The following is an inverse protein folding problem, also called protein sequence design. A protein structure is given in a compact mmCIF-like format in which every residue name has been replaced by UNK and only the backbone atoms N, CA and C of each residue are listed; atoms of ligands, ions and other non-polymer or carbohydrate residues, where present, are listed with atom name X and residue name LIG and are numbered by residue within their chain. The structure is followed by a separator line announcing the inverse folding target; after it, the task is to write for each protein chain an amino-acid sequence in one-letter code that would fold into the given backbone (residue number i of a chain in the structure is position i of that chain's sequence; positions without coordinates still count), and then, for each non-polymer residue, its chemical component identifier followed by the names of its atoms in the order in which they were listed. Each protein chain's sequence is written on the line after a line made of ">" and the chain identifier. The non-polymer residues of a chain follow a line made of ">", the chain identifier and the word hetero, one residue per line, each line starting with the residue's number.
data_IF_773802823053
#
_entry.id   IF_773802823053
#
_cell.length_a   1.000
_cell.length_b   1.000
_cell.length_c   1.000
_cell.angle_alpha   90.00
_cell.angle_beta   90.00
_cell.angle_gamma   90.00
#
_symmetry.space_group_name_H-M   'P 1'
#
loop_
_entity.id
_entity.type
_entity.pdbx_description
1 polymer ?
#
# COMPACT_ATOMS: atom_id res chain seq x y z
N UNK A 1 -9.07 -3.41 -8.92
CA UNK A 1 -8.56 -4.64 -9.32
C UNK A 1 -8.87 -6.29 -9.78
N UNK A 2 -10.34 -6.03 -9.68
CA UNK A 2 -10.62 -7.11 -10.51
C UNK A 2 -10.57 -7.02 -11.97
N UNK A 3 -10.95 -5.73 -12.38
CA UNK A 3 -10.64 -5.20 -13.90
C UNK A 3 -9.45 -5.71 -14.23
N UNK A 4 -8.14 -5.39 -13.40
CA UNK A 4 -7.28 -5.57 -13.84
C UNK A 4 -6.64 -7.01 -14.04
N UNK A 5 -6.65 -7.63 -12.94
CA UNK A 5 -7.10 -9.52 -12.92
C UNK A 5 -7.45 -9.83 -14.37
N UNK A 6 -8.65 -9.47 -14.35
CA UNK A 6 -9.12 -9.97 -16.00
C UNK A 6 -8.57 -9.69 -17.10
N UNK A 7 -7.73 -8.94 -16.78
CA UNK A 7 -6.89 -8.08 -18.25
C UNK A 7 -5.23 -8.94 -17.88
N UNK A 8 -5.42 -10.20 -17.18
CA UNK A 8 -4.48 -11.60 -16.98
C UNK A 8 -3.08 -10.61 -15.89
N UNK A 9 -3.34 -9.49 -15.30
CA UNK A 9 -2.74 -8.81 -14.35
C UNK A 9 -2.29 -9.32 -13.58
N UNK A 10 -1.02 -8.86 -12.38
CA UNK A 10 -0.73 -9.24 -11.03
C UNK A 10 -1.05 -8.16 -9.81
N UNK A 11 -2.00 -8.65 -9.23
CA UNK A 11 -1.96 -7.07 -8.33
C UNK A 11 -1.82 -7.47 -6.82
N UNK A 12 -1.46 -6.15 -6.18
CA UNK A 12 -1.17 -6.41 -4.66
C UNK A 12 -2.18 -5.02 -4.09
N UNK A 13 -2.57 -5.69 -2.65
CA UNK A 13 -2.58 -4.94 -1.88
C UNK A 13 -2.32 -4.76 -0.49
N UNK A 14 -2.02 -3.27 -0.09
CA UNK A 14 -1.38 -3.44 0.89
C UNK A 14 -2.59 -2.93 1.93
N UNK A 15 -3.39 -3.32 2.89
CA UNK A 15 -3.93 -3.51 3.84
C UNK A 15 -3.40 -2.99 4.77
N UNK A 16 -3.42 -1.47 5.39
CA UNK A 16 -2.94 -0.42 6.36
C UNK A 16 -3.94 -0.47 7.37
N UNK A 17 -5.26 -0.33 6.61
CA UNK A 17 -5.97 -0.58 7.53
C UNK A 17 -6.89 -1.95 8.06
N UNK A 18 -6.16 -2.75 8.13
CA UNK A 18 -6.91 -4.19 8.12
C UNK A 18 -8.06 -4.86 8.35
N UNK A 19 -8.94 -3.65 7.11
CA UNK A 19 -10.11 -4.02 6.75
C UNK A 19 -10.67 -4.77 5.64
N UNK A 20 -9.70 -5.20 4.91
CA UNK A 20 -10.15 -5.74 3.77
C UNK A 20 -10.89 -6.87 3.76
N UNK A 21 -12.27 -7.17 3.18
CA UNK A 21 -13.02 -8.35 3.86
C UNK A 21 -13.17 -9.13 2.04
N UNK A 22 -12.35 -10.37 2.53
CA UNK A 22 -11.62 -11.33 1.61
C UNK A 22 -13.04 -11.76 0.61
N UNK A 23 -14.52 -11.93 1.20
CA UNK A 23 -15.64 -12.90 1.04
C UNK A 23 -16.33 -11.82 0.22
N UNK A 24 -15.93 -10.40 0.58
CA UNK A 24 -16.32 -9.31 -0.30
C UNK A 24 -15.89 -8.88 -1.32
N UNK A 25 -14.60 -8.92 -1.37
CA UNK A 25 -14.29 -9.02 -2.88
C UNK A 25 -14.17 -9.78 -3.51
N UNK A 26 -14.33 -10.99 -3.61
CA UNK A 26 -15.01 -12.43 -4.14
C UNK A 26 -16.40 -11.64 -5.38
N UNK A 27 -17.01 -11.50 -4.60
CA UNK A 27 -18.18 -11.22 -4.68
C UNK A 27 -18.57 -9.55 -6.16
N UNK A 28 -17.38 -9.07 -5.51
CA UNK A 28 -16.95 -7.98 -6.64
C UNK A 28 -16.06 -8.45 -7.72
N UNK A 29 -15.72 -9.60 -8.00
CA UNK A 29 -15.07 -10.20 -8.68
C UNK A 29 -13.46 -10.27 -9.23
N UNK A 30 -13.16 -10.37 -7.63
CA UNK A 30 -11.51 -10.15 -7.49
C UNK A 30 -11.50 -11.41 -7.03
N UNK A 31 -9.92 -11.84 -7.84
CA UNK A 31 -9.40 -13.28 -7.91
C UNK A 31 -8.74 -13.13 -6.11
N UNK A 32 -9.40 -13.24 -5.06
CA UNK A 32 -8.42 -13.63 -3.59
C UNK A 32 -7.47 -14.52 -3.89
N UNK A 33 -7.62 -15.28 -4.09
CA UNK A 33 -6.52 -16.66 -4.27
C UNK A 33 -4.83 -16.22 -5.32
N UNK A 34 -5.01 -15.17 -5.90
CA UNK A 34 -4.20 -14.97 -6.92
C UNK A 34 -3.96 -13.29 -6.17
N UNK A 35 -4.63 -12.34 -5.38
CA UNK A 35 -4.21 -11.23 -4.35
C UNK A 35 -3.09 -11.09 -3.68
N UNK A 36 -2.09 -10.60 -4.04
CA UNK A 36 -0.87 -10.28 -2.96
C UNK A 36 -1.40 -9.62 -1.87
N UNK A 37 -1.83 -9.87 -0.87
CA UNK A 37 -2.10 -9.02 0.19
C UNK A 37 -1.08 -9.02 1.18
N UNK A 38 -1.13 -7.94 2.11
CA UNK A 38 -0.03 -7.11 2.57
C UNK A 38 -0.57 -7.02 4.19
N UNK A 39 -0.46 -7.23 5.14
CA UNK A 39 -0.88 -6.09 6.49
C UNK A 39 0.23 -5.59 7.06
N UNK A 40 1.06 -4.20 6.80
CA UNK A 40 2.19 -3.62 7.65
C UNK A 40 1.13 -3.18 8.80
N UNK A 41 2.64 -3.45 9.88
CA UNK A 41 2.66 -2.89 11.57
C UNK A 41 3.00 -1.35 11.50
N UNK A 42 3.55 -0.95 10.67
CA UNK A 42 4.03 0.73 10.54
C UNK A 42 3.97 1.25 9.07
N UNK A 43 3.79 2.56 8.77
CA UNK A 43 3.85 3.00 7.48
C UNK A 43 5.18 2.83 6.63
N UNK A 44 6.65 3.10 7.41
CA UNK A 44 7.66 2.49 7.04
C UNK A 44 7.52 1.34 6.50
N UNK A 45 6.90 0.19 6.49
CA UNK A 45 6.94 -1.32 6.46
C UNK A 45 6.49 -1.32 5.26
N UNK A 46 4.55 -0.56 5.40
CA UNK A 46 4.10 -0.67 4.40
C UNK A 46 4.40 0.21 2.88
N UNK A 47 5.41 1.17 3.23
CA UNK A 47 5.85 1.65 2.09
C UNK A 47 6.58 0.76 1.53
N UNK A 48 7.87 0.33 2.29
CA UNK A 48 9.17 -0.26 1.55
C UNK A 48 8.43 -1.74 1.10
N UNK A 49 7.41 -2.57 1.54
CA UNK A 49 6.52 -3.23 1.03
C UNK A 49 6.20 -3.30 -0.79
N UNK A 50 5.44 -2.24 -0.63
CA UNK A 50 5.33 -1.35 -2.29
C UNK A 50 6.39 -1.09 -2.92
N UNK A 51 7.39 -0.71 -2.54
CA UNK A 51 8.31 -0.18 -3.08
C UNK A 51 9.39 -1.64 -3.46
N UNK A 52 9.17 -2.83 -2.75
CA UNK A 52 10.05 -4.44 -2.84
C UNK A 52 9.20 -4.81 -4.32
N UNK A 53 7.77 -4.47 -3.91
CA UNK A 53 6.94 -5.35 -4.86
C UNK A 53 6.76 -4.56 -6.54
N UNK A 54 7.16 -3.52 -5.99
CA UNK A 54 7.32 -2.70 -7.49
C UNK A 54 8.88 -2.85 -8.13
N UNK A 55 9.82 -3.32 -7.76
CA UNK A 55 11.01 -3.15 -8.05
C UNK A 55 11.36 -4.69 -8.16
N UNK A 56 10.56 -5.49 -7.75
CA UNK A 56 10.32 -7.06 -8.02
C UNK A 56 10.08 -7.13 -9.58
N UNK A 57 9.26 -6.05 -10.35
CA UNK A 57 8.84 -6.46 -11.67
C UNK A 57 7.26 -7.44 -11.75
N UNK A 58 6.82 -8.05 -10.66
CA UNK A 58 5.95 -9.03 -10.67
C UNK A 58 4.70 -8.11 -10.70
N UNK A 59 4.59 -7.28 -10.24
CA UNK A 59 3.03 -6.89 -9.64
C UNK A 59 2.86 -5.78 -10.95
N UNK A 60 1.88 -5.29 -11.21
CA UNK A 60 1.10 -4.93 -12.37
C UNK A 60 0.37 -3.30 -11.45
N UNK A 61 -0.55 -3.84 -10.96
CA UNK A 61 -1.04 -2.57 -10.10
C UNK A 61 -1.46 -2.90 -8.48
N UNK A 62 -0.94 -2.13 -7.69
CA UNK A 62 -0.75 -1.68 -6.03
C UNK A 62 -1.59 -1.32 -5.52
N UNK A 63 -1.83 -1.34 -4.81
CA UNK A 63 -3.06 -0.66 -4.12
C UNK A 63 -2.57 -0.68 -2.51
N UNK A 64 -2.57 0.48 -1.83
CA UNK A 64 -2.26 0.86 -0.54
C UNK A 64 -3.90 1.36 0.47
N UNK A 65 -4.23 1.30 1.13
CA UNK A 65 -4.92 1.28 1.77
C UNK A 65 -5.02 1.43 2.96
N UNK A 66 -5.00 2.68 4.00
CA UNK A 66 -4.91 3.61 3.31
C UNK A 66 -4.04 4.86 3.77
N UNK A 67 -3.56 6.03 3.23
CA UNK A 67 -2.44 6.35 3.62
C UNK A 67 -2.66 7.03 4.98
N UNK A 68 -3.95 7.71 5.78
CA UNK A 68 -4.21 8.00 7.02
C UNK A 68 -3.32 6.61 7.97
N UNK A 69 -3.67 5.63 7.70
CA UNK A 69 -3.19 4.15 8.03
C UNK A 69 -1.87 4.20 8.32
N UNK A 70 -1.22 4.91 7.65
CA UNK A 70 0.58 4.87 7.13
C UNK A 70 1.04 5.77 8.57
N UNK A 71 0.81 5.05 9.77
CA UNK A 71 1.19 5.79 11.02
C UNK A 71 2.99 5.42 11.26
N UNK A 72 3.57 6.62 11.08
CA UNK A 72 4.92 6.15 11.54
C UNK A 72 5.80 5.41 12.87
N UNK A 73 6.78 4.27 12.57
CA UNK A 73 6.97 3.70 13.73
C UNK A 73 7.27 4.73 15.11
N UNK A 74 7.89 5.75 14.92
CA UNK A 74 8.20 6.11 15.81
C UNK A 74 6.48 6.59 16.84
N UNK A 75 5.78 6.93 15.85
CA UNK A 75 4.29 7.72 16.74
C UNK A 75 3.53 6.50 17.17
N UNK A 76 3.83 4.87 16.66
CA UNK A 76 3.47 3.69 17.30
C UNK A 76 3.93 3.74 18.66
N UNK A 77 5.39 3.47 18.76
CA UNK A 77 5.92 3.72 19.67
C UNK A 77 6.39 4.89 20.98
N UNK A 78 5.65 5.78 20.74
CA UNK A 78 5.35 7.25 21.48
C UNK A 78 4.35 6.85 22.21
N UNK A 79 4.41 7.62 23.21
CA UNK A 79 2.68 7.70 23.98
C UNK A 79 2.14 8.73 23.76
N UNK A 80 0.54 8.29 23.89
CA UNK A 80 -0.60 9.11 23.28
C UNK A 80 -0.36 10.63 23.80
N UNK A 81 -0.19 11.28 22.93
CA UNK A 81 -0.20 12.56 23.60
C UNK A 81 1.04 13.43 22.92
N UNK A 82 2.22 12.26 22.70
CA UNK A 82 3.79 12.97 21.95
C UNK A 82 3.86 14.18 20.86
N UNK A 83 4.43 14.58 20.41
CA UNK A 83 3.69 15.62 19.41
C UNK A 83 4.92 15.11 18.17
N UNK A 84 4.53 14.63 17.07
CA UNK A 84 5.10 14.13 15.99
C UNK A 84 4.94 15.19 14.88
N UNK A 85 5.00 16.28 14.65
CA UNK A 85 4.50 17.10 13.82
C UNK A 85 4.91 16.54 12.19
N UNK A 86 4.07 16.43 11.50
CA UNK A 86 3.95 16.49 9.98
C UNK A 86 5.11 15.14 9.86
N UNK A 87 5.33 14.00 10.93
CA UNK A 87 6.19 12.78 10.74
C UNK A 87 5.37 11.95 9.32
N UNK A 88 4.14 11.71 9.36
CA UNK A 88 4.19 10.79 8.25
C UNK A 88 3.96 12.03 6.63
N UNK A 89 4.14 13.10 7.02
CA UNK A 89 4.11 13.54 5.41
C UNK A 89 5.41 13.76 5.29
N UNK A 90 6.41 14.25 6.30
CA UNK A 90 7.73 13.58 5.37
C UNK A 90 8.12 12.31 5.28
N UNK A 91 7.48 11.01 6.40
CA UNK A 91 7.45 9.72 5.56
C UNK A 91 7.19 9.95 4.08
N UNK A 92 6.20 9.78 3.51
CA UNK A 92 5.67 10.10 2.99
C UNK A 92 6.25 10.92 1.45
N UNK A 93 6.56 11.86 1.96
CA UNK A 93 7.87 12.43 0.64
C UNK A 93 8.73 12.35 0.40
N UNK A 94 9.47 11.63 1.09
CA UNK A 94 10.46 10.59 1.18
C UNK A 94 10.62 9.00 0.38
N UNK A 95 9.65 8.73 0.82
CA UNK A 95 9.10 7.18 -0.22
C UNK A 95 8.38 7.41 -1.36
N UNK A 96 7.62 8.19 -1.63
CA UNK A 96 7.19 8.50 -3.39
C UNK A 96 8.52 9.50 -3.84
N UNK A 97 8.94 10.04 -3.25
CA UNK A 97 10.38 9.75 -4.03
C UNK A 97 11.44 9.02 -4.97
N UNK A 98 11.09 7.96 -3.57
CA UNK A 98 12.03 6.87 -4.34
C UNK A 98 11.24 5.78 -5.56
N UNK A 99 9.67 5.60 -4.87
CA UNK A 99 8.63 5.26 -5.49
C UNK A 99 8.45 5.67 -6.90
N UNK A 100 8.40 6.69 -7.04
CA UNK A 100 8.63 7.37 -8.47
C UNK A 100 9.10 6.84 -9.73
N UNK A 101 10.39 6.37 -9.44
CA UNK A 101 11.50 6.20 -10.64
C UNK A 101 11.17 4.63 -10.75
N UNK A 102 10.88 3.68 -9.30
CA UNK A 102 10.39 2.12 -9.88
C UNK A 102 9.01 2.05 -10.37
N UNK A 103 8.45 3.07 -9.66
CA UNK A 103 6.77 2.47 -10.44
C UNK A 103 7.11 2.97 -11.79
N UNK A 104 7.69 3.27 -12.28
CA UNK A 104 8.09 4.21 -13.93
C UNK A 104 8.63 2.93 -14.64
N UNK A 105 9.67 2.24 -14.22
CA UNK A 105 10.16 1.43 -14.53
C UNK A 105 10.27 0.38 -14.54
N UNK A 106 9.04 -0.68 -13.48
CA UNK A 106 8.23 -1.32 -13.46
C UNK A 106 6.66 -1.23 -13.91
N UNK A 107 6.41 -0.32 -15.08
CA UNK A 107 5.43 0.00 -15.84
C UNK A 107 4.72 -0.32 -14.35
N UNK A 108 4.42 -0.15 -13.49
CA UNK A 108 3.71 -0.72 -12.41
C UNK A 108 2.34 0.95 -12.09
N UNK A 109 0.93 0.44 -11.71
CA UNK A 109 0.07 1.66 -12.00
C UNK A 109 -0.13 1.47 -9.98
N UNK A 110 0.20 2.68 -9.07
CA UNK A 110 0.20 2.49 -7.48
C UNK A 110 -0.96 3.13 -7.45
N UNK A 111 -1.69 2.78 -6.57
CA UNK A 111 -3.17 3.64 -6.11
C UNK A 111 -2.80 3.77 -4.50
N UNK A 112 -3.23 4.92 -3.78
CA UNK A 112 -3.01 5.11 -2.37
C UNK A 112 -4.51 5.78 -2.41
N UNK A 113 -5.44 5.35 -1.21
CA UNK A 113 -6.37 5.16 -0.59
C UNK A 113 -6.42 6.32 0.58
N UNK A 114 -7.18 7.29 0.75
CA UNK A 114 -6.65 8.67 1.61
C UNK A 114 -8.79 9.11 1.77
N UNK A 115 -8.17 9.51 3.62
CA UNK A 115 -9.59 10.26 3.77
C UNK A 115 -9.71 11.64 3.77
N UNK A 116 -10.48 12.22 4.06
CA UNK A 116 -11.51 13.79 3.82
C UNK A 116 -11.24 13.83 5.55
#
# INVERSE_FOLDING_TARGET
>A
IAEAQKKGKTCAFVDAEHALDPIYAAKLGVNVDDLLISQPDTGEQALEICDMLVRSNAVDVIIVDSVAALTPKAEIEGEMGDSHVGLQARLMSQALRKLTANIKNANCLCIFINQI
#
